data_IF_837979724280
#
_entry.id   IF_837979724280
#
_cell.length_a   1.000
_cell.length_b   1.000
_cell.length_c   1.000
_cell.angle_alpha   90.00
_cell.angle_beta   90.00
_cell.angle_gamma   90.00
#
_symmetry.space_group_name_H-M   'P 1'
#
loop_
_entity.id
_entity.type
_entity.pdbx_description
1 polymer ?
#
# COMPACT_ATOMS: atom_id res chain seq x y z
N UNK A 1 15.89 1.23 3.74
CA UNK A 1 16.61 1.72 5.47
C UNK A 1 17.61 2.93 5.03
N UNK A 2 17.10 3.78 5.96
CA UNK A 2 17.85 5.18 6.13
C UNK A 2 18.35 5.35 7.49
N UNK A 3 19.00 5.71 8.07
CA UNK A 3 20.16 6.28 9.50
C UNK A 3 20.18 7.31 9.47
N UNK A 4 20.09 8.30 10.50
CA UNK A 4 20.04 9.78 10.58
C UNK A 4 21.75 9.24 12.15
N UNK A 5 22.37 10.22 12.00
CA UNK A 5 23.37 9.80 12.75
C UNK A 5 23.90 11.09 13.28
N UNK A 6 24.19 11.69 14.61
CA UNK A 6 24.77 12.76 14.38
C UNK A 6 26.31 12.24 15.51
N UNK A 7 27.52 13.09 15.44
CA UNK A 7 28.19 13.17 15.42
C UNK A 7 28.81 13.93 16.30
N UNK A 8 29.74 13.74 17.64
CA UNK A 8 30.49 14.89 18.42
C UNK A 8 31.63 14.57 18.38
N UNK A 9 32.71 14.99 18.22
CA UNK A 9 33.94 15.00 18.13
C UNK A 9 34.40 13.64 17.18
N UNK A 10 35.04 12.70 17.79
CA UNK A 10 34.83 11.25 17.42
C UNK A 10 33.54 10.19 17.39
N UNK A 11 32.59 10.35 18.71
CA UNK A 11 31.67 9.22 18.96
C UNK A 11 30.32 9.90 18.38
N UNK A 12 29.19 8.25 17.89
CA UNK A 12 28.19 8.40 17.69
C UNK A 12 27.84 9.11 19.17
N UNK A 13 27.04 10.38 18.76
CA UNK A 13 25.81 10.78 19.90
C UNK A 13 24.54 10.58 20.01
N UNK A 14 24.09 10.50 18.68
CA UNK A 14 22.81 10.38 18.84
C UNK A 14 22.30 9.38 17.22
N UNK A 15 21.61 8.27 17.22
CA UNK A 15 22.12 7.59 16.16
C UNK A 15 19.49 7.25 15.93
N UNK A 16 18.98 7.75 14.39
CA UNK A 16 18.02 7.37 14.55
C UNK A 16 17.79 6.39 13.17
N UNK A 17 17.49 5.03 13.63
CA UNK A 17 16.94 4.70 12.04
C UNK A 17 15.85 4.08 11.58
N UNK A 18 15.56 4.31 10.71
CA UNK A 18 14.57 4.32 9.53
C UNK A 18 14.36 3.15 8.71
N UNK A 19 13.34 2.10 9.18
CA UNK A 19 13.47 0.82 8.14
C UNK A 19 11.81 0.75 7.80
N UNK A 20 11.38 -0.16 6.89
CA UNK A 20 10.49 -0.35 6.45
C UNK A 20 9.75 -2.12 7.55
N UNK A 21 8.69 -1.14 8.36
CA UNK A 21 8.23 -2.11 9.54
C UNK A 21 7.68 -3.03 8.90
N UNK A 22 6.67 -2.49 8.12
CA UNK A 22 5.51 -3.08 7.87
C UNK A 22 6.25 -4.46 6.94
N UNK A 23 6.57 -4.14 6.01
CA UNK A 23 7.05 -5.37 4.98
C UNK A 23 7.75 -6.59 6.10
N UNK A 24 8.18 -6.16 6.73
CA UNK A 24 9.06 -7.09 8.39
C UNK A 24 7.13 -7.55 8.91
N UNK A 25 6.57 -6.95 9.64
CA UNK A 25 5.45 -6.99 10.02
C UNK A 25 4.68 -8.89 8.94
N UNK A 26 5.01 -8.38 7.89
CA UNK A 26 4.19 -8.78 6.57
C UNK A 26 4.28 -10.43 6.43
N UNK A 27 5.96 -10.32 6.10
CA UNK A 27 6.62 -11.51 6.15
C UNK A 27 6.83 -12.18 7.31
N UNK A 28 6.66 -11.79 8.78
CA UNK A 28 6.43 -12.80 9.78
C UNK A 28 4.90 -13.38 10.02
N UNK A 29 4.30 -12.78 8.97
CA UNK A 29 2.62 -12.97 9.19
C UNK A 29 2.36 -12.67 10.18
N UNK A 30 2.67 -11.42 11.20
CA UNK A 30 2.20 -10.34 12.24
C UNK A 30 1.14 -9.88 11.56
N UNK A 31 1.49 -9.00 10.20
CA UNK A 31 0.57 -8.18 9.45
C UNK A 31 -0.98 -9.07 8.35
N UNK A 32 -1.73 -8.82 8.23
CA UNK A 32 -2.68 -9.34 7.09
C UNK A 32 -2.38 -8.74 5.90
N UNK A 33 -3.11 -9.19 4.96
CA UNK A 33 -2.73 -8.60 3.39
C UNK A 33 -3.60 -7.64 3.68
N UNK A 34 -4.69 -7.58 4.10
CA UNK A 34 -5.76 -7.26 3.82
C UNK A 34 -6.77 -6.19 5.28
N UNK A 35 -7.41 -5.46 5.32
CA UNK A 35 -7.82 -4.52 6.35
C UNK A 35 -9.37 -4.05 5.92
N UNK A 36 -10.01 -4.32 7.14
CA UNK A 36 -12.11 -4.05 7.07
C UNK A 36 -11.82 -2.25 6.87
N UNK A 37 -12.55 -1.89 5.74
CA UNK A 37 -12.03 -0.49 5.67
C UNK A 37 -13.52 -0.32 6.30
N UNK A 38 -13.40 0.92 7.35
CA UNK A 38 -14.79 1.38 8.52
C UNK A 38 -15.34 2.76 7.96
N UNK A 39 -15.27 2.79 7.01
CA UNK A 39 -16.19 3.81 6.13
C UNK A 39 -17.41 3.68 5.19
N UNK A 40 -18.00 3.95 5.28
CA UNK A 40 -19.47 3.96 4.08
C UNK A 40 -18.50 4.49 2.68
N UNK A 41 -19.52 3.64 2.08
CA UNK A 41 -18.64 3.67 0.61
C UNK A 41 -20.20 4.22 -0.17
N UNK A 42 -19.62 5.47 -0.75
CA UNK A 42 -20.80 6.45 -1.16
C UNK A 42 -20.98 5.85 -2.83
N UNK A 43 -22.55 5.52 -3.07
CA UNK A 43 -23.03 5.18 -4.47
C UNK A 43 -23.91 4.54 -4.23
N UNK A 44 -25.26 4.47 -4.91
CA UNK A 44 -26.28 3.99 -5.31
C UNK A 44 -26.56 2.43 -5.55
N UNK A 45 -25.30 1.91 -6.61
CA UNK A 45 -25.45 1.04 -6.88
C UNK A 45 -24.36 0.06 -6.26
N UNK A 46 -23.05 0.87 -5.36
CA UNK A 46 -22.22 -0.21 -4.23
C UNK A 46 -23.60 -0.36 -3.21
N UNK A 47 -24.06 0.65 -2.60
CA UNK A 47 -25.33 0.49 -2.03
C UNK A 47 -26.27 -0.86 -2.35
N UNK A 48 -26.76 -0.88 -3.08
CA UNK A 48 -27.74 -1.69 -3.79
C UNK A 48 -27.17 -3.00 -3.80
N UNK A 49 -26.06 -3.17 -4.41
CA UNK A 49 -25.60 -4.66 -4.20
C UNK A 49 -25.06 -5.64 -3.45
N UNK A 50 -24.43 -4.45 -2.13
CA UNK A 50 -24.30 -4.89 -1.12
C UNK A 50 -24.45 -4.19 -0.06
N UNK A 51 -25.79 -4.54 0.14
CA UNK A 51 -26.36 -4.88 1.83
C UNK A 51 -26.39 -5.19 2.60
N UNK A 52 -25.03 -5.03 3.24
CA UNK A 52 -24.24 -6.09 4.95
C UNK A 52 -23.24 -6.17 4.52
N UNK A 53 -22.85 -5.85 3.36
CA UNK A 53 -21.40 -6.22 2.81
C UNK A 53 -20.20 -5.24 3.77
N UNK A 54 -19.25 -6.17 4.28
CA UNK A 54 -18.03 -5.45 5.06
C UNK A 54 -16.74 -5.14 3.32
N UNK A 55 -16.25 -4.22 3.01
CA UNK A 55 -15.38 -3.92 2.74
C UNK A 55 -13.94 -3.97 3.49
N UNK A 56 -12.78 -4.39 2.28
CA UNK A 56 -11.69 -4.66 2.74
C UNK A 56 -10.91 -3.84 1.87
N UNK A 57 -9.75 -3.46 2.33
CA UNK A 57 -8.36 -2.76 1.55
C UNK A 57 -7.51 -3.77 1.47
N UNK A 58 -6.32 -3.90 0.65
CA UNK A 58 -5.32 -4.36 0.89
C UNK A 58 -4.55 -3.00 1.07
N UNK A 59 -3.25 -3.72 1.79
CA UNK A 59 -2.74 -2.87 2.99
C UNK A 59 -1.55 -2.55 1.91
N UNK A 60 -1.02 -1.31 1.87
CA UNK A 60 -0.17 -1.21 0.92
C UNK A 60 1.25 -1.80 1.27
N UNK A 61 1.43 -2.67 1.34
CA UNK A 61 2.67 -3.49 2.01
C UNK A 61 3.55 -4.88 0.99
N UNK A 62 4.38 -4.35 0.33
CA UNK A 62 4.84 -5.56 -0.45
C UNK A 62 5.46 -6.88 0.27
N UNK A 63 5.62 -7.04 1.44
CA UNK A 63 6.11 -7.74 1.81
C UNK A 63 7.44 -8.54 1.42
N UNK A 64 7.46 -10.12 1.07
CA UNK A 64 8.19 -10.48 0.27
C UNK A 64 8.48 -9.86 -0.96
N UNK A 65 7.85 -9.63 -1.86
CA UNK A 65 7.79 -9.15 -2.92
C UNK A 65 8.97 -7.75 -2.85
N UNK A 66 9.14 -6.87 -2.01
CA UNK A 66 9.92 -6.19 -1.77
C UNK A 66 11.34 -6.71 -1.52
N UNK A 67 11.31 -7.90 -1.32
CA UNK A 67 12.92 -8.32 -1.10
C UNK A 67 13.81 -8.60 -2.48
N UNK A 68 12.15 -9.58 -3.54
CA UNK A 68 12.54 -9.62 -4.56
C UNK A 68 13.05 -8.11 -5.49
N UNK A 69 12.33 -7.44 -5.48
CA UNK A 69 12.46 -5.91 -6.03
C UNK A 69 14.30 -5.47 -5.74
N UNK A 70 14.49 -5.74 -4.61
CA UNK A 70 16.02 -5.27 -4.11
C UNK A 70 16.95 -5.84 -4.36
N UNK A 71 16.78 -7.46 -5.10
CA UNK A 71 17.61 -8.07 -5.95
C UNK A 71 17.75 -8.03 -7.46
N UNK A 72 16.31 -7.57 -7.98
CA UNK A 72 16.36 -7.28 -9.54
C UNK A 72 14.77 -6.43 -9.41
N UNK A 73 15.35 -5.17 -10.00
CA UNK A 73 14.62 -3.55 -10.00
C UNK A 73 12.96 -4.54 -10.85
N UNK A 74 13.22 -4.95 -11.91
CA UNK A 74 12.22 -5.20 -12.40
C UNK A 74 11.40 -6.49 -12.34
N UNK A 75 11.45 -7.53 -11.02
CA UNK A 75 10.99 -8.64 -11.04
C UNK A 75 9.68 -8.41 -10.16
N UNK A 76 8.97 -7.48 -10.26
CA UNK A 76 7.97 -7.41 -9.25
C UNK A 76 6.91 -6.24 -10.29
N UNK A 77 5.33 -6.58 -10.62
CA UNK A 77 4.48 -5.41 -11.01
C UNK A 77 4.56 -4.19 -10.03
N UNK A 78 4.66 -2.71 -10.76
CA UNK A 78 4.32 -1.53 -9.79
C UNK A 78 2.78 -1.52 -9.65
N UNK A 79 2.53 -1.33 -8.73
CA UNK A 79 1.28 -0.84 -8.12
C UNK A 79 1.01 0.33 -8.49
N UNK A 80 1.00 0.92 -9.53
CA UNK A 80 0.57 2.35 -9.28
C UNK A 80 -0.84 2.61 -9.31
N UNK A 81 -1.25 3.40 -8.60
CA UNK A 81 -3.03 3.90 -8.35
C UNK A 81 -3.25 4.65 -9.69
N UNK A 82 -3.22 4.30 -10.71
CA UNK A 82 -4.18 4.86 -11.95
C UNK A 82 -5.42 4.65 -11.62
N UNK A 83 -5.97 6.23 -11.20
CA UNK A 83 -7.09 6.84 -11.28
C UNK A 83 -7.81 6.80 -12.64
N UNK A 84 -9.14 5.86 -12.60
CA UNK A 84 -10.02 5.58 -13.47
C UNK A 84 -10.05 6.41 -14.03
N UNK A 85 -9.72 6.37 -15.80
CA UNK A 85 -9.86 7.67 -16.78
C UNK A 85 -11.20 7.47 -16.90
N UNK A 86 -12.72 8.27 -16.97
CA UNK A 86 -13.84 8.61 -17.51
C UNK A 86 -13.98 8.09 -18.64
N UNK A 87 -14.67 7.04 -18.81
CA UNK A 87 -15.44 6.67 -20.38
C UNK A 87 -16.36 7.71 -20.70
N UNK A 88 -16.13 8.53 -21.78
CA UNK A 88 -17.41 9.00 -22.31
C UNK A 88 -18.06 8.50 -22.97
N UNK A 89 -19.19 7.78 -22.35
CA UNK A 89 -20.32 6.84 -23.26
C UNK A 89 -21.26 8.18 -23.65
N UNK A 90 -20.91 8.61 -25.27
CA UNK A 90 -22.16 9.78 -26.09
C UNK A 90 -22.02 8.94 -27.37
N UNK A 91 -22.96 7.72 -27.75
CA UNK A 91 -23.88 7.14 -28.51
C UNK A 91 -25.08 7.42 -27.89
N UNK A 92 -25.29 8.48 -29.28
CA UNK A 92 -26.28 8.85 -29.59
C UNK A 92 -26.45 8.93 -31.35
N UNK A 93 -26.60 7.92 -31.78
CA UNK A 93 -28.36 7.86 -32.50
C UNK A 93 -28.54 9.08 -32.90
N UNK A 94 -28.39 9.06 -34.84
CA UNK A 94 -28.99 10.16 -35.71
C UNK A 94 -28.40 9.58 -37.24
#
# INVERSE_FOLDING_TARGET
>A
MVSVVTLRGDRLAHEHIHWDQGTVLQQLGLLPAYAAFPHAIDGAAAAAAHKGATFEVRLPVAGAETAAKLVAEASVEKHIYERASEKPSHQMSG
#
